data_IF_680017606499
#
_entry.id   IF_680017606499
#
_cell.length_a   1.000
_cell.length_b   1.000
_cell.length_c   1.000
_cell.angle_alpha   90.00
_cell.angle_beta   90.00
_cell.angle_gamma   90.00
#
_symmetry.space_group_name_H-M   'P 1'
#
loop_
_entity.id
_entity.type
_entity.pdbx_description
1 polymer ?
#
# COMPACT_ATOMS: atom_id res chain seq x y z
N UNK A 1 -7.34 0.87 20.30
CA UNK A 1 -7.55 0.05 19.69
C UNK A 1 -6.34 -1.00 19.58
N UNK A 2 -5.04 -0.13 19.41
CA UNK A 2 -3.98 -1.51 19.48
C UNK A 2 -3.54 -2.68 20.60
N UNK A 3 -3.84 -2.02 21.78
CA UNK A 3 -3.50 -3.23 22.84
C UNK A 3 -4.70 -4.17 22.59
N UNK A 4 -6.04 -4.24 21.89
CA UNK A 4 -6.66 -4.79 21.81
C UNK A 4 -5.99 -6.29 21.06
N UNK A 5 -5.86 -5.67 19.40
CA UNK A 5 -5.34 -6.29 18.87
C UNK A 5 -4.04 -6.94 18.92
N UNK A 6 -3.44 -5.79 20.00
CA UNK A 6 -2.24 -7.38 20.95
C UNK A 6 -2.71 -8.57 21.57
N UNK A 7 -3.92 -8.38 22.16
CA UNK A 7 -4.36 -9.66 23.12
C UNK A 7 -4.17 -10.28 21.80
N UNK A 8 -5.55 -10.02 20.91
CA UNK A 8 -5.65 -11.05 19.70
C UNK A 8 -4.80 -11.78 19.29
N UNK A 9 -3.73 -11.47 18.78
CA UNK A 9 -2.37 -11.82 18.26
C UNK A 9 -1.61 -12.44 19.37
N UNK A 10 -1.72 -12.61 20.50
CA UNK A 10 -1.00 -13.06 21.45
C UNK A 10 -1.88 -14.26 21.49
N UNK A 11 -3.18 -14.28 21.31
CA UNK A 11 -4.36 -15.35 21.62
C UNK A 11 -4.30 -16.18 20.79
N UNK A 12 -3.86 -15.30 19.34
CA UNK A 12 -4.62 -16.74 18.17
C UNK A 12 -2.88 -16.56 17.37
N UNK A 13 -2.17 -15.77 17.42
CA UNK A 13 -1.17 -16.02 16.65
C UNK A 13 -0.07 -17.01 17.20
N UNK A 14 0.52 -18.02 16.28
CA UNK A 14 1.35 -19.19 16.89
C UNK A 14 2.07 -19.69 15.38
N UNK A 15 3.55 -20.33 15.46
CA UNK A 15 4.14 -20.73 14.46
C UNK A 15 3.29 -21.79 13.64
N UNK A 16 3.67 -22.09 12.13
CA UNK A 16 2.79 -23.10 11.43
C UNK A 16 2.90 -24.24 12.24
N UNK A 17 4.18 -24.84 12.84
CA UNK A 17 4.83 -26.25 13.28
C UNK A 17 3.51 -26.33 14.54
N UNK A 18 2.94 -25.27 15.37
CA UNK A 18 2.84 -25.67 16.21
C UNK A 18 1.31 -25.13 16.43
N UNK A 19 0.89 -24.50 15.38
CA UNK A 19 -0.88 -24.33 15.09
C UNK A 19 -1.37 -25.39 14.91
N UNK A 20 -2.04 -25.85 15.77
CA UNK A 20 -3.55 -26.64 16.02
C UNK A 20 -4.44 -27.04 15.12
N UNK A 21 -4.77 -25.77 14.24
CA UNK A 21 -5.74 -25.89 13.27
C UNK A 21 -5.19 -26.21 11.82
N UNK A 22 -3.80 -25.92 11.64
CA UNK A 22 -3.21 -26.69 10.23
C UNK A 22 -3.38 -28.18 9.83
N UNK A 23 -4.10 -28.11 8.83
CA UNK A 23 -3.92 -29.70 8.55
C UNK A 23 -1.99 -30.29 8.00
N UNK A 24 -1.81 -31.28 7.97
CA UNK A 24 -1.27 -31.69 7.56
C UNK A 24 -0.29 -31.40 6.22
N UNK A 25 -1.40 -31.44 5.35
CA UNK A 25 -0.97 -30.90 4.04
C UNK A 25 -0.39 -29.58 3.73
N UNK A 26 -1.28 -28.64 4.39
CA UNK A 26 -1.06 -27.01 4.48
C UNK A 26 0.52 -26.71 4.77
N UNK A 27 0.68 -27.31 6.45
CA UNK A 27 2.20 -27.74 7.04
C UNK A 27 3.28 -27.76 5.81
N UNK A 28 3.00 -28.74 5.45
CA UNK A 28 4.10 -29.43 3.94
C UNK A 28 3.97 -28.86 3.07
N UNK A 29 2.72 -27.84 2.73
CA UNK A 29 3.18 -27.21 1.53
C UNK A 29 3.58 -25.36 1.86
N UNK A 30 3.73 -25.15 3.05
CA UNK A 30 4.06 -24.06 3.81
C UNK A 30 5.64 -24.08 4.14
N UNK A 31 6.15 -25.41 4.12
CA UNK A 31 7.69 -25.88 4.44
C UNK A 31 8.68 -26.15 2.53
N UNK A 32 7.49 -26.75 1.76
CA UNK A 32 7.96 -26.62 0.70
C UNK A 32 8.96 -25.65 -0.10
N UNK A 33 7.94 -24.11 0.45
CA UNK A 33 8.50 -22.86 -0.12
C UNK A 33 10.28 -22.76 1.22
N UNK A 34 9.66 -22.83 2.31
CA UNK A 34 10.84 -22.75 2.79
C UNK A 34 12.17 -23.33 2.88
N UNK A 35 11.70 -24.95 2.26
CA UNK A 35 13.40 -26.12 1.56
C UNK A 35 13.66 -25.46 0.51
N UNK A 36 13.27 -24.37 -0.22
CA UNK A 36 13.75 -23.77 -1.58
C UNK A 36 14.47 -22.94 -1.57
N UNK A 37 14.27 -22.00 -0.33
CA UNK A 37 14.35 -20.81 0.11
C UNK A 37 15.67 -20.94 0.85
N UNK A 38 16.01 -22.03 1.86
CA UNK A 38 17.13 -22.63 2.64
C UNK A 38 18.24 -22.69 1.90
N UNK A 39 18.26 -23.77 0.92
CA UNK A 39 18.94 -23.77 -0.12
C UNK A 39 19.51 -22.96 -0.94
N UNK A 40 19.11 -21.81 -0.96
CA UNK A 40 19.38 -20.70 -1.80
C UNK A 40 19.96 -19.98 -0.85
N UNK A 41 19.71 -19.87 0.36
CA UNK A 41 19.90 -18.72 1.71
C UNK A 41 21.53 -19.59 2.13
N UNK A 42 22.06 -20.38 2.03
CA UNK A 42 22.77 -20.88 2.39
C UNK A 42 24.10 -20.65 1.36
N UNK A 43 24.08 -20.15 0.16
CA UNK A 43 24.60 -19.43 -1.09
C UNK A 43 24.49 -18.10 -0.79
N UNK A 44 23.80 -17.45 -0.37
CA UNK A 44 23.66 -15.82 -0.19
C UNK A 44 24.52 -15.33 0.61
N UNK A 45 26.11 -14.70 -0.14
CA UNK A 45 27.18 -13.69 1.19
C UNK A 45 26.01 -12.50 1.92
N UNK A 46 26.37 -11.84 2.81
CA UNK A 46 25.53 -11.33 3.69
C UNK A 46 26.05 -9.59 2.90
N UNK A 47 25.41 -9.45 2.33
CA UNK A 47 25.33 -7.71 1.55
C UNK A 47 25.06 -6.78 2.42
N UNK A 48 26.52 -6.07 2.18
CA UNK A 48 26.46 -4.87 3.22
C UNK A 48 25.30 -4.06 3.04
N UNK A 49 24.95 -3.32 4.02
CA UNK A 49 24.20 -2.09 3.27
C UNK A 49 24.46 -0.92 2.60
N UNK A 50 25.88 -0.79 2.82
CA UNK A 50 26.48 0.01 1.78
C UNK A 50 26.45 -0.07 0.61
N UNK A 51 26.95 -1.28 0.00
CA UNK A 51 26.48 -2.14 -1.35
C UNK A 51 25.28 -1.89 -1.46
N UNK A 52 24.22 -2.20 -1.02
CA UNK A 52 22.46 -1.82 -1.50
C UNK A 52 22.94 -0.73 -1.79
N UNK A 53 23.06 0.44 -1.65
CA UNK A 53 23.30 2.27 -2.26
C UNK A 53 23.68 2.07 -3.40
N UNK A 54 24.57 0.92 -3.82
CA UNK A 54 25.23 0.87 -4.99
C UNK A 54 24.28 0.59 -6.22
N UNK A 55 23.12 -0.29 -6.06
CA UNK A 55 22.59 -0.54 -6.90
C UNK A 55 21.39 0.56 -7.19
N UNK A 56 20.70 0.94 -8.61
CA UNK A 56 20.09 1.65 -9.29
C UNK A 56 18.44 1.81 -9.00
N UNK A 57 18.42 0.43 -8.44
CA UNK A 57 17.19 0.18 -8.19
C UNK A 57 16.88 0.79 -6.76
N UNK A 58 17.61 0.82 -5.81
CA UNK A 58 17.60 1.24 -4.76
C UNK A 58 17.15 2.77 -4.59
N UNK A 59 17.64 3.39 -5.74
CA UNK A 59 17.51 5.16 -5.49
C UNK A 59 16.22 4.98 -6.19
N UNK A 60 15.61 4.00 -7.27
CA UNK A 60 14.55 4.20 -7.77
C UNK A 60 13.22 4.19 -6.86
N UNK A 61 13.44 3.10 -5.91
CA UNK A 61 12.37 2.87 -4.78
C UNK A 61 12.70 4.37 -3.88
N UNK A 62 13.87 4.84 -3.33
CA UNK A 62 14.04 5.84 -2.32
C UNK A 62 12.88 6.96 -2.98
N UNK A 63 13.39 7.65 -4.49
CA UNK A 63 12.68 8.60 -4.83
C UNK A 63 11.44 8.35 -5.20
N UNK A 64 11.01 7.38 -5.67
CA UNK A 64 9.39 6.81 -5.79
C UNK A 64 8.64 6.82 -3.81
N UNK A 65 9.25 6.70 -3.53
CA UNK A 65 8.55 6.85 -1.92
C UNK A 65 8.86 8.47 -1.35
N UNK A 66 9.85 9.03 -1.68
CA UNK A 66 10.04 10.05 -1.10
C UNK A 66 9.11 11.28 -1.58
N UNK A 67 8.67 10.80 -2.78
CA UNK A 67 8.09 12.12 -3.80
C UNK A 67 6.49 11.27 -3.55
N UNK A 68 5.97 10.46 -3.30
CA UNK A 68 4.80 10.06 -3.20
C UNK A 68 4.08 10.62 -1.35
N UNK A 69 5.25 9.76 -0.78
CA UNK A 69 5.10 9.88 0.80
C UNK A 69 4.71 11.15 1.24
N UNK A 70 5.43 12.19 0.60
CA UNK A 70 5.18 13.85 0.72
C UNK A 70 3.91 14.21 0.34
N UNK A 71 3.21 13.99 -0.28
CA UNK A 71 1.78 13.88 -1.20
C UNK A 71 0.81 12.90 0.36
N UNK A 72 1.38 11.70 0.77
CA UNK A 72 0.56 11.68 1.55
C UNK A 72 0.17 12.22 3.16
N UNK A 73 1.56 12.79 3.36
CA UNK A 73 1.41 13.44 4.73
C UNK A 73 0.61 15.03 4.48
N UNK A 74 0.54 15.75 3.39
CA UNK A 74 -0.15 16.34 2.83
C UNK A 74 -1.62 15.95 3.11
N UNK A 75 -1.79 15.29 2.59
CA UNK A 75 -3.54 15.52 2.98
C UNK A 75 -4.01 14.91 3.86
N UNK A 76 -3.01 13.65 5.07
CA UNK A 76 -3.40 13.71 6.13
C UNK A 76 -3.14 15.12 7.08
N UNK A 77 -2.48 16.03 7.21
CA UNK A 77 -2.34 17.40 7.77
C UNK A 77 -3.36 18.47 7.05
N UNK A 78 -3.07 18.77 5.70
CA UNK A 78 -4.03 19.77 5.48
C UNK A 78 -5.28 19.62 5.07
N UNK A 79 -6.03 18.37 4.66
CA UNK A 79 -7.23 17.93 4.21
C UNK A 79 -8.04 18.99 5.43
N UNK A 80 -7.88 18.92 6.93
CA UNK A 80 -8.66 19.37 7.39
C UNK A 80 -9.02 20.35 7.85
N UNK A 81 -7.77 20.84 7.78
CA UNK A 81 -7.95 23.10 7.35
C UNK A 81 -8.53 23.55 6.16
N UNK A 82 -8.06 22.57 5.30
CA UNK A 82 -8.82 23.05 3.69
C UNK A 82 -10.21 22.36 4.01
N UNK A 83 -10.93 21.82 4.58
CA UNK A 83 -12.12 21.84 4.86
C UNK A 83 -13.00 22.58 5.57
N UNK A 84 -12.15 23.61 7.00
CA UNK A 84 -12.30 24.22 7.39
C UNK A 84 -12.26 25.48 6.90
N UNK A 85 -11.39 26.35 6.05
CA UNK A 85 -10.96 27.02 5.80
C UNK A 85 -12.02 27.79 4.24
N UNK A 86 -12.02 26.33 4.03
CA UNK A 86 -12.89 26.66 2.53
C UNK A 86 -14.18 26.66 2.18
N UNK A 87 -14.89 25.31 3.31
CA UNK A 87 -16.22 25.41 3.36
C UNK A 87 -16.58 26.00 5.07
N UNK A 88 -15.76 26.48 6.27
CA UNK A 88 -16.50 26.81 6.78
C UNK A 88 -16.61 25.78 8.13
N UNK A 89 -16.29 24.64 7.67
CA UNK A 89 -16.70 23.01 8.59
C UNK A 89 -16.31 23.20 9.78
N UNK A 90 -17.03 23.14 11.12
CA UNK A 90 -16.41 22.82 12.50
C UNK A 90 -15.68 21.68 12.58
N UNK A 91 -15.38 20.97 13.76
CA UNK A 91 -14.34 19.87 13.94
C UNK A 91 -15.19 18.99 13.73
N UNK A 92 -16.50 18.57 14.06
CA UNK A 92 -17.34 17.86 14.24
C UNK A 92 -17.85 17.12 12.78
N UNK A 93 -18.32 18.17 11.90
CA UNK A 93 -18.20 18.19 10.56
C UNK A 93 -17.37 17.49 9.32
N UNK A 94 -16.10 17.54 10.40
CA UNK A 94 -15.18 17.33 9.39
C UNK A 94 -14.74 16.06 9.94
N UNK A 95 -15.39 15.06 10.67
CA UNK A 95 -15.15 13.99 10.91
C UNK A 95 -15.80 12.75 10.09
N UNK A 96 -17.12 12.93 9.38
CA UNK A 96 -17.70 12.30 8.20
C UNK A 96 -16.57 12.00 7.06
N UNK A 97 -16.50 13.69 6.51
CA UNK A 97 -15.27 13.46 5.43
C UNK A 97 -14.49 12.53 5.63
N UNK A 98 -13.80 13.09 6.89
CA UNK A 98 -12.61 12.30 6.86
C UNK A 98 -12.45 10.78 6.49
N UNK A 99 -13.87 10.44 7.49
CA UNK A 99 -13.94 8.55 7.93
C UNK A 99 -14.19 8.40 6.63
N UNK A 100 -14.81 8.66 5.49
CA UNK A 100 -14.76 8.02 4.55
C UNK A 100 -14.14 7.86 3.34
N UNK A 101 -12.97 9.66 3.24
CA UNK A 101 -11.80 9.51 2.68
C UNK A 101 -10.83 7.94 3.15
N UNK A 102 -10.73 8.03 4.69
CA UNK A 102 -10.11 7.08 4.63
C UNK A 102 -10.23 5.54 4.82
N UNK A 103 -11.76 5.59 4.68
CA UNK A 103 -12.20 3.68 4.22
C UNK A 103 -12.26 3.85 2.86
N UNK A 104 -11.67 4.94 2.16
CA UNK A 104 -11.54 4.88 0.59
C UNK A 104 -10.26 4.47 0.70
N UNK A 105 -9.16 5.01 0.97
CA UNK A 105 -7.77 4.81 1.08
C UNK A 105 -7.71 3.09 1.55
N UNK A 106 -8.32 2.51 2.51
CA UNK A 106 -8.61 0.99 2.78
C UNK A 106 -8.66 0.34 1.96
N UNK A 107 -10.01 0.26 0.97
CA UNK A 107 -9.93 -0.07 -0.07
C UNK A 107 -9.41 -0.43 -1.48
N UNK A 108 -8.57 0.92 -1.35
CA UNK A 108 -7.63 1.23 -2.64
C UNK A 108 -6.18 0.74 -2.41
N UNK A 109 -6.24 0.47 -0.95
CA UNK A 109 -4.77 -0.71 -0.64
C UNK A 109 -5.07 -2.12 -0.92
N UNK A 110 -6.83 -2.50 -0.29
CA UNK A 110 -6.52 -3.91 -0.67
C UNK A 110 -6.57 -4.33 -2.32
N UNK A 111 -7.55 -3.07 -2.96
CA UNK A 111 -8.18 -3.57 -4.57
C UNK A 111 -6.34 -3.54 -5.17
N UNK A 112 -5.80 -2.21 -4.57
CA UNK A 112 -4.14 -1.86 -5.37
C UNK A 112 -3.12 -3.87 -5.30
N UNK A 113 -3.17 -4.12 -3.91
CA UNK A 113 -2.35 -5.33 -4.30
C UNK A 113 -3.32 -6.52 -4.70
N UNK A 114 -4.30 -6.27 -5.13
CA UNK A 114 -4.77 -7.29 -5.83
C UNK A 114 -4.81 -7.16 -7.84
N UNK A 115 -4.73 -6.16 -7.54
CA UNK A 115 -4.64 -5.75 -9.25
C UNK A 115 -3.69 -5.83 -10.07
N UNK A 116 -2.58 -6.51 -9.86
CA UNK A 116 -1.04 -6.60 -10.41
C UNK A 116 -1.73 -8.19 -10.60
N UNK A 117 -2.34 -8.87 -9.69
CA UNK A 117 -2.34 -10.50 -10.25
C UNK A 117 -3.71 -10.64 -11.76
N UNK A 118 -4.20 -9.74 -12.10
CA UNK A 118 -4.81 -9.32 -13.27
C UNK A 118 -3.67 -9.82 -14.51
N UNK A 119 -2.70 -8.85 -14.52
CA UNK A 119 -1.86 -9.12 -15.30
C UNK A 119 -0.97 -10.17 -15.37
N UNK A 120 -0.73 -11.03 -14.24
CA UNK A 120 -0.08 -12.06 -13.73
C UNK A 120 -1.06 -13.38 -14.43
N UNK A 121 -2.42 -13.06 -14.17
CA UNK A 121 -2.73 -14.38 -14.94
C UNK A 121 -3.16 -14.01 -16.28
N UNK A 122 -2.47 -13.03 -17.22
CA UNK A 122 -2.77 -12.69 -18.27
C UNK A 122 -1.26 -13.36 -18.61
N UNK A 123 -0.12 -13.94 -17.86
CA UNK A 123 0.54 -14.08 -18.59
C UNK A 123 2.03 -13.36 -18.57
N UNK A 124 1.96 -12.24 -18.12
CA UNK A 124 3.16 -11.35 -17.35
C UNK A 124 3.95 -12.13 -16.24
N UNK A 125 5.13 -11.51 -16.21
CA UNK A 125 5.96 -12.05 -14.93
C UNK A 125 5.62 -11.37 -13.68
N UNK A 126 5.85 -11.91 -12.38
CA UNK A 126 5.58 -10.64 -11.31
C UNK A 126 5.98 -9.22 -11.32
N UNK A 127 7.04 -9.05 -11.77
CA UNK A 127 7.62 -7.58 -11.22
C UNK A 127 7.15 -7.04 -12.65
N UNK A 128 6.82 -7.25 -14.25
CA UNK A 128 5.89 -6.84 -15.24
C UNK A 128 4.92 -6.71 -14.87
N UNK A 129 3.82 -7.20 -14.02
CA UNK A 129 2.72 -7.25 -13.79
C UNK A 129 2.12 -6.24 -12.90
N UNK A 130 2.91 -6.50 -11.89
CA UNK A 130 3.19 -5.00 -11.22
C UNK A 130 3.48 -3.53 -11.26
N UNK A 131 4.39 -3.09 -12.23
CA UNK A 131 4.61 -2.26 -13.36
C UNK A 131 3.77 -1.55 -13.96
N UNK A 132 2.71 -2.64 -14.56
CA UNK A 132 1.85 -2.42 -15.55
C UNK A 132 0.68 -1.91 -14.77
N UNK A 133 0.02 -2.90 -13.52
CA UNK A 133 -0.66 -2.33 -12.56
C UNK A 133 -0.93 -0.89 -12.14
N UNK A 134 1.01 -0.81 -11.20
CA UNK A 134 1.39 0.59 -11.15
C UNK A 134 1.23 1.97 -11.77
N UNK A 135 1.73 1.35 -12.89
CA UNK A 135 1.66 2.58 -13.80
C UNK A 135 -0.23 2.78 -14.45
N UNK A 136 -0.65 2.38 -14.09
CA UNK A 136 -2.24 2.34 -14.37
C UNK A 136 -3.21 2.84 -13.30
N UNK A 137 -2.82 2.71 -11.80
CA UNK A 137 -2.93 3.13 -10.45
C UNK A 137 -2.33 4.81 -10.48
N UNK A 138 -0.69 5.07 -11.29
CA UNK A 138 -0.66 6.21 -11.11
C UNK A 138 -1.39 7.27 -11.78
N UNK A 139 -2.51 6.75 -13.07
CA UNK A 139 -3.17 7.90 -13.23
C UNK A 139 -4.46 8.49 -12.65
N UNK A 140 -4.65 7.94 -11.83
CA UNK A 140 -5.97 8.33 -10.79
C UNK A 140 -5.37 9.29 -9.85
N UNK A 141 -4.56 9.66 -9.55
CA UNK A 141 -4.18 11.21 -8.56
C UNK A 141 -4.88 12.30 -9.38
N UNK A 142 -4.60 11.98 -10.56
CA UNK A 142 -4.82 13.34 -11.41
C UNK A 142 -6.42 13.98 -11.45
N UNK A 143 -7.44 13.35 -11.38
CA UNK A 143 -8.55 13.37 -10.97
C UNK A 143 -9.00 14.62 -9.63
N UNK A 144 -7.96 14.88 -9.04
CA UNK A 144 -7.38 15.73 -7.46
C UNK A 144 -7.29 16.59 -7.86
N UNK A 145 -6.93 17.12 -9.37
CA UNK A 145 -6.77 18.77 -10.18
C UNK A 145 -8.52 19.21 -10.70
N UNK A 146 -9.05 18.13 -10.15
CA UNK A 146 -11.16 18.83 -10.27
C UNK A 146 -11.22 18.88 -9.48
N UNK A 147 -10.83 19.01 -8.06
CA UNK A 147 -11.94 18.91 -6.37
C UNK A 147 -11.68 20.55 -6.48
N UNK A 148 -10.47 21.43 -6.41
CA UNK A 148 -10.95 22.76 -6.31
C UNK A 148 -12.36 23.17 -7.26
N UNK A 149 -11.54 23.35 -8.80
CA UNK A 149 -12.98 23.65 -9.79
C UNK A 149 -14.38 23.57 -9.45
N UNK A 150 -14.35 22.16 -9.19
CA UNK A 150 -15.65 21.51 -8.69
C UNK A 150 -15.93 21.33 -7.49
N UNK A 151 -15.24 22.17 -6.59
CA UNK A 151 -15.39 22.04 -5.03
C UNK A 151 -16.89 23.20 -4.74
N UNK A 152 -17.35 23.92 -5.26
CA UNK A 152 -18.21 25.20 -5.54
C UNK A 152 -19.62 24.82 -5.61
N UNK A 153 -19.70 23.74 -6.10
CA UNK A 153 -20.52 22.87 -6.38
C UNK A 153 -21.26 22.23 -5.20
N UNK A 154 -20.65 21.22 -4.30
CA UNK A 154 -20.68 20.40 -3.16
C UNK A 154 -19.51 20.19 -2.64
N UNK A 155 -19.72 20.47 -1.35
CA UNK A 155 -18.04 19.83 -0.38
C UNK A 155 -17.91 18.19 -0.81
N UNK A 156 -18.52 17.72 -0.94
CA UNK A 156 -18.14 15.92 -1.04
C UNK A 156 -17.68 15.62 -1.82
N UNK A 157 -17.75 16.74 -3.21
CA UNK A 157 -16.75 16.70 -4.29
C UNK A 157 -15.05 15.90 -4.23
N UNK A 158 -14.89 17.41 -3.63
CA UNK A 158 -13.34 17.10 -3.21
C UNK A 158 -13.18 16.37 -2.65
N UNK A 159 -13.75 15.54 -1.59
CA UNK A 159 -13.78 14.99 -0.34
C UNK A 159 -13.69 13.36 -1.48
N UNK A 160 -14.55 13.17 -2.21
CA UNK A 160 -14.30 12.49 -3.02
C UNK A 160 -13.42 12.21 -3.85
N UNK A 161 -12.97 12.80 -4.54
CA UNK A 161 -11.73 13.40 -5.76
C UNK A 161 -10.45 12.76 -5.41
N UNK A 162 -10.16 13.90 -3.64
CA UNK A 162 -9.44 13.29 -2.96
C UNK A 162 -9.28 12.03 -2.62
N UNK A 163 -10.10 11.30 -2.15
CA UNK A 163 -10.35 10.25 -1.44
C UNK A 163 -10.13 8.99 -2.53
N UNK A 164 -10.01 9.11 -4.33
CA UNK A 164 -9.58 8.75 -5.19
C UNK A 164 -8.13 8.65 -5.19
N UNK A 165 -7.93 9.95 -5.20
CA UNK A 165 -6.50 10.10 -5.47
C UNK A 165 -5.28 9.60 -4.16
N UNK A 166 -6.17 9.43 -3.11
CA UNK A 166 -5.36 9.15 -1.80
C UNK A 166 -5.40 7.29 -1.70
N UNK A 167 -7.00 6.90 -2.34
CA UNK A 167 -6.80 5.39 -2.19
C UNK A 167 -5.60 4.78 -3.27
N UNK A 168 -5.55 5.72 -4.73
CA UNK A 168 -4.29 5.19 -5.85
C UNK A 168 -3.26 5.08 -5.07
N UNK A 169 -2.54 6.37 -4.47
CA UNK A 169 -1.69 6.47 -3.64
C UNK A 169 -1.48 5.42 -2.53
N UNK A 170 -2.20 4.51 -1.71
CA UNK A 170 -2.15 3.44 -1.15
C UNK A 170 -2.05 2.33 -1.70
N UNK A 171 -2.62 2.08 -3.05
CA UNK A 171 -3.00 1.09 -4.07
C UNK A 171 -1.44 0.86 -4.49
N UNK A 172 -0.72 1.94 -5.02
CA UNK A 172 0.87 2.52 -5.28
C UNK A 172 1.77 1.82 -4.18
N UNK A 173 1.49 2.16 -3.14
CA UNK A 173 2.39 2.04 -1.97
C UNK A 173 2.60 1.01 -1.35
N UNK A 174 1.18 0.02 -1.40
CA UNK A 174 1.17 -1.57 -1.42
C UNK A 174 2.21 -2.22 -2.30
N UNK A 175 2.24 -2.36 -3.17
CA UNK A 175 2.78 -2.34 -4.55
C UNK A 175 4.79 -2.22 -4.46
N UNK A 176 4.62 -0.97 -4.22
CA UNK A 176 6.01 -0.23 -4.04
C UNK A 176 7.02 -1.23 -3.31
N UNK A 177 6.52 -1.68 -2.11
CA UNK A 177 7.04 -2.46 -1.46
C UNK A 177 7.06 -4.05 -1.65
N UNK A 178 6.07 -4.83 -2.37
CA UNK A 178 6.26 -5.86 -3.19
C UNK A 178 6.96 -5.82 -4.17
N UNK A 179 7.05 -4.99 -4.95
CA UNK A 179 8.35 -4.49 -5.90
C UNK A 179 9.49 -4.92 -5.32
N UNK A 180 10.44 -4.42 -4.04
CA UNK A 180 11.25 -4.34 -3.86
C UNK A 180 11.95 -6.08 -3.81
N UNK A 181 10.78 -6.73 -3.10
CA UNK A 181 11.21 -8.33 -3.21
C UNK A 181 11.47 -9.43 -4.79
N UNK A 182 10.60 -8.21 -5.90
CA UNK A 182 10.71 -9.06 -6.63
C UNK A 182 11.82 -8.46 -7.97
N UNK A 183 12.76 -7.42 -6.97
CA UNK A 183 13.44 -6.73 -7.72
C UNK A 183 15.18 -6.65 -7.93
N UNK A 184 14.80 -7.33 -6.16
CA UNK A 184 16.55 -8.05 -5.59
C UNK A 184 16.33 -9.28 -6.04
N UNK A 185 17.36 -10.29 -5.99
CA UNK A 185 17.38 -11.52 -6.24
C UNK A 185 17.52 -12.30 -4.90
#
# INVERSE_FOLDING_TARGET
>A
IGFIWMIFWWVFYDKPEKQKRLSKAELDYINSDTEAEVLVTEQKEKVSWFKLLSYKQTWAFVFGKFMTDGVWWFFLFWLPKYLEAQYGMVKTEIMLPLAILYSMTMFGSIGGGWFPTYFIKKGYNAYDGRMKAMLLIAIFPLVVLLAQPLGYISFWIPVILIGIGASAHQAWSANIFTTVSDAFP
#
